data_IF_738948074052
#
_entry.id   IF_738948074052
#
_cell.length_a   1.000
_cell.length_b   1.000
_cell.length_c   1.000
_cell.angle_alpha   90.00
_cell.angle_beta   90.00
_cell.angle_gamma   90.00
#
_symmetry.space_group_name_H-M   'P 1'
#
loop_
_entity.id
_entity.type
_entity.pdbx_description
1 polymer ?
#
# COMPACT_ATOMS: atom_id res chain seq x y z
N UNK A 1 20.12 -1.22 -27.50
CA UNK A 1 19.66 0.01 -26.90
C UNK A 1 18.12 -0.31 -26.46
N UNK A 2 18.10 -0.49 -25.24
CA UNK A 2 17.00 -1.06 -24.07
C UNK A 2 16.30 0.52 -24.05
N UNK A 3 14.73 -0.01 -24.75
CA UNK A 3 13.80 0.94 -24.67
C UNK A 3 13.17 1.77 -23.59
N UNK A 4 13.85 3.00 -23.42
CA UNK A 4 13.24 3.36 -22.38
C UNK A 4 12.03 3.32 -21.30
N UNK A 5 12.08 2.71 -20.34
CA UNK A 5 10.95 3.01 -19.59
C UNK A 5 10.54 3.98 -19.00
N UNK A 6 9.46 5.41 -19.53
CA UNK A 6 9.39 6.58 -18.76
C UNK A 6 8.61 5.59 -17.80
N UNK A 7 9.29 5.28 -16.56
CA UNK A 7 8.73 4.86 -15.29
C UNK A 7 7.83 6.78 -14.58
N UNK A 8 6.83 7.10 -15.31
CA UNK A 8 6.18 8.74 -15.33
C UNK A 8 5.42 8.09 -13.75
N UNK A 9 6.31 9.28 -12.92
CA UNK A 9 6.55 9.41 -11.55
C UNK A 9 5.45 10.07 -10.87
N UNK A 10 4.51 9.24 -10.26
CA UNK A 10 3.26 10.13 -9.81
C UNK A 10 3.67 10.97 -8.53
N UNK A 11 2.58 11.65 -9.16
CA UNK A 11 3.41 13.27 -7.94
C UNK A 11 3.21 12.60 -6.63
N UNK A 12 4.21 13.22 -6.02
CA UNK A 12 5.10 12.60 -4.52
C UNK A 12 4.00 13.57 -3.38
N UNK A 13 2.93 13.16 -3.17
CA UNK A 13 2.19 14.04 -1.72
C UNK A 13 2.51 12.78 -0.69
N UNK A 14 3.29 12.16 -0.67
CA UNK A 14 3.22 10.83 0.38
C UNK A 14 2.37 9.80 0.55
N UNK A 15 2.58 9.06 -0.86
CA UNK A 15 1.60 8.03 -0.91
C UNK A 15 2.83 6.76 -0.11
N UNK A 16 3.97 6.73 -0.16
CA UNK A 16 5.23 5.74 -0.06
C UNK A 16 4.96 5.42 1.85
N UNK A 17 4.92 7.07 2.13
CA UNK A 17 4.85 7.11 3.62
C UNK A 17 3.78 7.10 4.46
N UNK A 18 2.34 7.00 3.56
CA UNK A 18 0.68 6.37 3.98
C UNK A 18 1.39 4.97 3.97
N UNK A 19 1.64 4.34 2.86
CA UNK A 19 1.58 2.83 2.87
C UNK A 19 2.88 2.32 4.07
N UNK A 20 3.74 3.30 4.00
CA UNK A 20 4.93 2.43 5.74
C UNK A 20 4.23 2.47 6.74
N UNK A 21 3.06 3.95 7.18
CA UNK A 21 2.41 3.88 8.17
C UNK A 21 1.44 2.84 8.70
N UNK A 22 0.37 2.83 7.51
CA UNK A 22 -0.62 1.50 7.39
C UNK A 22 0.17 0.19 7.64
N UNK A 23 1.41 -0.18 7.30
CA UNK A 23 2.03 -1.56 7.22
C UNK A 23 2.34 -1.08 8.84
N UNK A 24 2.85 -0.83 9.33
CA UNK A 24 3.45 -0.11 10.81
C UNK A 24 2.65 -0.74 11.77
N UNK A 25 1.32 0.57 11.69
CA UNK A 25 0.02 0.00 12.57
C UNK A 25 -0.76 -1.05 12.47
N UNK A 26 -0.63 -1.68 11.09
CA UNK A 26 -1.20 -3.14 10.85
C UNK A 26 -0.08 -3.91 11.78
N UNK A 27 0.98 -3.97 11.73
CA UNK A 27 1.92 -4.68 12.51
C UNK A 27 1.61 -4.30 13.66
N UNK A 28 1.13 -3.42 14.28
CA UNK A 28 1.06 -3.40 15.61
C UNK A 28 -0.03 -4.18 16.36
N UNK A 29 -0.85 -3.87 15.55
CA UNK A 29 -2.49 -4.53 15.86
C UNK A 29 -2.41 -6.20 15.46
N UNK A 30 -1.52 -6.60 14.24
CA UNK A 30 -1.74 -7.91 13.86
C UNK A 30 -3.18 -7.47 12.94
N UNK A 31 -3.96 -6.72 12.55
CA UNK A 31 -4.71 -6.67 11.56
C UNK A 31 -4.66 -5.37 11.50
N UNK A 32 -5.56 -5.58 9.99
CA UNK A 32 -5.86 -3.95 8.95
C UNK A 32 -7.35 -4.25 8.76
N UNK A 33 -7.96 -3.31 8.73
CA UNK A 33 -9.45 -3.44 7.73
C UNK A 33 -9.87 -2.82 6.32
N UNK A 34 -10.38 -3.15 5.90
CA UNK A 34 -10.47 -1.80 4.41
C UNK A 34 -10.72 -0.94 4.28
N UNK A 35 -11.66 -0.14 5.29
CA UNK A 35 -11.55 1.45 5.48
C UNK A 35 -10.55 1.61 5.85
N UNK A 36 -9.59 1.40 7.27
CA UNK A 36 -8.39 1.95 7.44
C UNK A 36 -7.38 1.95 6.13
N UNK A 37 -7.34 1.00 4.72
CA UNK A 37 -6.53 0.61 4.21
C UNK A 37 -7.32 1.99 3.10
N UNK A 38 -8.58 2.00 2.87
CA UNK A 38 -8.99 3.20 2.12
C UNK A 38 -8.44 4.58 2.58
N UNK A 39 -8.81 4.73 3.64
CA UNK A 39 -8.11 6.04 4.29
C UNK A 39 -6.92 6.42 4.41
N UNK A 40 -6.18 5.45 4.52
CA UNK A 40 -4.54 5.57 4.54
C UNK A 40 -4.10 5.99 3.18
N UNK A 41 -4.72 4.91 1.92
CA UNK A 41 -4.21 4.93 0.37
C UNK A 41 -5.75 5.12 -0.26
N UNK A 42 -5.74 6.39 -0.75
CA UNK A 42 -7.11 6.65 -1.13
C UNK A 42 -6.89 6.15 -3.10
N UNK A 43 -7.94 5.67 -3.15
CA UNK A 43 -7.58 5.12 -4.73
C UNK A 43 -7.47 5.80 -5.74
N UNK A 44 -7.16 6.40 -5.63
CA UNK A 44 -6.93 7.49 -6.72
C UNK A 44 -5.35 7.50 -6.99
N UNK A 45 -4.34 6.68 -5.78
CA UNK A 45 -3.48 6.42 -6.09
C UNK A 45 -2.89 5.18 -5.37
N UNK A 46 -3.63 4.30 -5.35
CA UNK A 46 -3.94 2.99 -5.02
C UNK A 46 -3.85 1.84 -6.40
N UNK A 47 -2.92 1.85 -7.18
CA UNK A 47 -3.24 1.28 -8.40
C UNK A 47 -3.55 -0.75 -8.00
N UNK A 48 -4.04 -1.40 -8.80
CA UNK A 48 -4.54 -2.94 -8.29
C UNK A 48 -3.39 -3.45 -7.89
N UNK A 49 -1.96 -3.27 -8.94
CA UNK A 49 -0.49 -4.07 -8.49
C UNK A 49 -0.29 -2.77 -6.99
N UNK A 50 -0.30 -2.26 -6.84
CA UNK A 50 0.25 -1.12 -4.95
C UNK A 50 -0.82 -2.00 -4.23
N UNK A 51 -1.96 -2.08 -4.35
CA UNK A 51 -3.07 -3.40 -3.64
C UNK A 51 -2.50 -4.72 -3.52
N UNK A 52 -1.93 -5.28 -4.69
CA UNK A 52 -1.46 -6.45 -4.68
C UNK A 52 0.06 -6.36 -3.55
N UNK A 53 0.85 -5.97 -3.59
CA UNK A 53 2.11 -5.25 -3.11
C UNK A 53 1.74 -5.28 -1.88
N UNK A 54 1.11 -4.26 -1.31
CA UNK A 54 0.14 -4.44 0.18
C UNK A 54 0.17 -5.50 0.63
N UNK A 55 -1.13 -6.58 0.14
CA UNK A 55 -1.81 -7.16 0.40
C UNK A 55 -0.32 -8.48 0.93
N UNK A 56 0.59 -8.15 -0.33
CA UNK A 56 1.29 -9.56 -0.18
C UNK A 56 2.02 -9.17 1.27
N UNK A 57 2.70 -7.73 1.05
CA UNK A 57 3.15 -7.27 2.48
C UNK A 57 2.48 -7.99 4.09
N UNK A 58 1.49 -7.31 4.03
CA UNK A 58 0.57 -8.14 4.96
C UNK A 58 0.55 -9.48 5.26
N UNK A 59 0.23 -10.05 4.17
CA UNK A 59 0.09 -11.32 4.37
C UNK A 59 1.88 -11.81 5.23
N UNK A 60 2.62 -11.82 4.57
CA UNK A 60 4.03 -12.06 5.25
C UNK A 60 4.51 -11.58 6.22
N UNK A 61 4.33 -10.48 6.53
CA UNK A 61 4.31 -10.06 8.33
C UNK A 61 3.44 -10.30 9.09
N UNK A 62 1.95 -11.28 8.77
CA UNK A 62 1.34 -12.04 9.28
C UNK A 62 0.26 -11.15 10.29
N UNK A 63 -0.16 -9.78 9.30
CA UNK A 63 -1.19 -8.93 9.09
C UNK A 63 -2.92 -8.84 8.68
N UNK A 64 -3.49 -9.61 9.46
CA UNK A 64 -4.41 -10.27 9.02
C UNK A 64 -5.26 -9.19 8.55
N UNK A 65 -6.11 -9.46 7.26
CA UNK A 65 -7.07 -8.10 6.74
C UNK A 65 -8.40 -8.70 7.01
N UNK A 66 -9.09 -7.59 7.53
CA UNK A 66 -10.33 -8.07 7.91
C UNK A 66 -11.49 -6.82 6.86
N UNK A 67 -12.62 -7.28 7.25
CA UNK A 67 -13.78 -6.26 6.74
C UNK A 67 -14.14 -4.84 7.40
#
# INVERSE_FOLDING_TARGET
>A
MTKDKEFDKPKSTDFHGRKRELIKYGREKGRLTWPEIRKALPPEHLSGTELEVLLFTCKNMGIEIRE
#
